data_IF_744331494832
#
_entry.id   IF_744331494832
#
_cell.length_a   1.000
_cell.length_b   1.000
_cell.length_c   1.000
_cell.angle_alpha   90.00
_cell.angle_beta   90.00
_cell.angle_gamma   90.00
#
_symmetry.space_group_name_H-M   'P 1'
#
loop_
_entity.id
_entity.type
_entity.pdbx_description
1 polymer ?
#
# COMPACT_ATOMS: atom_id res chain seq x y z
N UNK A 1 -29.53 7.08 5.56
CA UNK A 1 -28.27 7.65 5.52
C UNK A 1 -27.06 6.78 4.94
N UNK A 2 -25.98 7.47 4.45
CA UNK A 2 -25.43 6.78 3.33
C UNK A 2 -23.70 6.68 3.99
N UNK A 3 -23.24 6.07 3.88
CA UNK A 3 -21.70 5.61 3.73
C UNK A 3 -20.87 5.66 2.41
N UNK A 4 -19.49 6.17 2.85
CA UNK A 4 -18.98 6.41 1.36
C UNK A 4 -17.29 5.34 2.03
N UNK A 5 -16.88 5.00 1.28
CA UNK A 5 -15.23 4.52 1.46
C UNK A 5 -14.50 5.84 2.13
N UNK A 6 -13.31 5.45 2.90
CA UNK A 6 -12.40 6.97 3.46
C UNK A 6 -11.30 6.40 3.23
N UNK A 7 -11.31 5.12 4.34
CA UNK A 7 -9.50 5.17 4.41
C UNK A 7 -9.30 3.51 4.52
N UNK A 8 -8.31 2.84 4.43
CA UNK A 8 -7.82 1.14 4.76
C UNK A 8 -6.47 1.65 5.29
N UNK A 9 -5.74 1.23 6.28
CA UNK A 9 -5.02 1.01 6.93
C UNK A 9 -4.07 -0.29 7.10
N UNK A 10 -2.60 0.10 6.87
CA UNK A 10 -1.51 -0.53 7.30
C UNK A 10 -0.64 0.09 8.45
N UNK A 11 -0.12 -0.87 9.31
CA UNK A 11 0.90 -0.48 10.43
C UNK A 11 1.63 -1.00 9.68
N UNK A 12 3.16 -0.62 9.82
CA UNK A 12 4.42 -0.37 9.40
C UNK A 12 5.49 -0.11 10.51
N UNK A 13 5.91 -1.11 9.95
CA UNK A 13 7.62 -1.14 10.92
C UNK A 13 8.81 -0.35 10.95
N UNK A 14 8.70 0.39 9.78
CA UNK A 14 9.73 1.57 9.12
C UNK A 14 9.01 2.31 8.19
N UNK A 15 8.18 3.38 8.92
CA UNK A 15 8.06 4.38 7.92
C UNK A 15 8.66 4.97 6.85
N UNK A 16 9.49 5.56 6.76
CA UNK A 16 10.37 5.93 5.56
C UNK A 16 10.86 5.07 4.44
N UNK A 17 10.59 3.46 4.94
CA UNK A 17 10.57 2.58 4.29
C UNK A 17 9.84 2.40 2.87
N UNK A 18 8.34 2.73 3.93
CA UNK A 18 7.34 1.94 3.51
C UNK A 18 6.66 3.48 2.48
N UNK A 19 7.28 4.95 2.76
CA UNK A 19 6.42 5.74 2.37
C UNK A 19 7.48 5.90 0.64
N UNK A 20 8.78 5.37 0.96
CA UNK A 20 9.50 5.25 -0.62
C UNK A 20 8.90 3.88 -1.11
N UNK A 21 9.01 2.96 -0.64
CA UNK A 21 7.97 1.82 -1.50
C UNK A 21 6.67 2.46 -2.38
N UNK A 22 5.66 2.83 -1.64
CA UNK A 22 4.54 3.17 -2.47
C UNK A 22 4.63 4.16 -3.07
N UNK A 23 5.71 5.35 -2.84
CA UNK A 23 5.90 6.25 -4.00
C UNK A 23 6.19 5.78 -5.64
N UNK A 24 7.37 4.74 -5.21
CA UNK A 24 8.27 4.40 -6.46
C UNK A 24 7.59 3.20 -6.92
N UNK A 25 6.82 2.69 -6.11
CA UNK A 25 6.12 0.82 -6.88
C UNK A 25 4.69 1.85 -7.37
N UNK A 26 3.91 2.70 -6.43
CA UNK A 26 2.50 2.72 -6.90
C UNK A 26 2.20 4.75 -6.77
N UNK A 27 3.62 5.90 -6.86
CA UNK A 27 3.05 6.73 -7.47
C UNK A 27 1.85 7.25 -6.36
N UNK A 28 1.50 6.86 -4.95
CA UNK A 28 1.01 7.02 -3.90
C UNK A 28 1.85 8.22 -2.97
N UNK A 29 1.21 9.56 -2.89
CA UNK A 29 2.03 10.23 -1.93
C UNK A 29 1.36 11.08 -0.71
N UNK A 30 1.74 11.49 0.43
CA UNK A 30 1.44 11.85 1.17
C UNK A 30 -0.02 12.92 1.32
N UNK A 31 -0.69 13.40 1.45
CA UNK A 31 -1.74 14.06 1.57
C UNK A 31 -2.22 14.31 2.69
N UNK A 32 -2.15 13.41 3.86
CA UNK A 32 -2.46 13.84 5.32
C UNK A 32 -1.29 13.37 6.02
N UNK A 33 -0.85 13.97 7.18
CA UNK A 33 0.00 13.46 8.16
C UNK A 33 -0.74 13.58 9.62
N UNK A 34 -0.70 12.89 10.54
CA UNK A 34 -1.14 13.28 12.16
C UNK A 34 -0.16 12.32 12.68
N UNK A 35 0.46 13.76 14.22
CA UNK A 35 1.42 12.78 14.98
C UNK A 35 0.49 13.00 16.04
N UNK A 36 0.79 12.21 17.09
CA UNK A 36 0.54 11.96 18.53
C UNK A 36 0.97 12.93 18.71
N UNK A 37 0.34 13.51 20.35
CA UNK A 37 1.40 14.79 20.81
C UNK A 37 2.37 14.29 21.85
N UNK A 38 2.45 12.99 22.11
CA UNK A 38 3.38 11.85 22.70
C UNK A 38 4.89 11.85 21.97
N UNK A 39 4.27 11.65 20.67
CA UNK A 39 5.21 10.89 19.78
C UNK A 39 5.03 9.83 19.25
N UNK A 40 4.21 9.44 20.01
CA UNK A 40 3.71 7.59 20.18
C UNK A 40 3.69 7.02 19.17
N UNK A 41 2.84 7.67 18.23
CA UNK A 41 2.49 7.13 16.48
C UNK A 41 2.61 8.02 15.60
N UNK A 42 2.44 7.65 14.12
CA UNK A 42 2.43 8.51 13.29
C UNK A 42 1.50 8.08 12.07
N UNK A 43 0.34 9.18 11.79
CA UNK A 43 -0.51 8.69 10.51
C UNK A 43 0.23 9.40 9.56
N UNK A 44 0.25 8.47 8.31
CA UNK A 44 0.68 8.66 7.17
C UNK A 44 -0.56 8.62 6.21
N UNK A 45 -1.56 9.60 5.46
CA UNK A 45 -2.54 8.97 4.53
C UNK A 45 -1.85 9.22 2.56
N UNK A 46 -2.05 8.25 2.25
CA UNK A 46 -1.54 8.44 0.97
C UNK A 46 -2.67 8.38 0.12
N UNK A 47 -2.42 9.49 -0.92
CA UNK A 47 -3.75 9.58 -2.01
C UNK A 47 -3.42 9.03 -3.28
N UNK A 48 -3.92 9.00 -4.34
CA UNK A 48 -4.04 8.56 -5.29
C UNK A 48 -4.23 9.57 -7.11
N UNK A 49 -4.38 10.70 -6.81
CA UNK A 49 -5.01 11.78 -7.54
C UNK A 49 -6.02 11.34 -8.17
N UNK A 50 -7.04 10.36 -7.82
CA UNK A 50 -8.05 10.32 -9.20
C UNK A 50 -9.34 10.13 -7.84
N UNK A 51 -8.81 9.34 -6.87
CA UNK A 51 -9.89 9.34 -6.13
C UNK A 51 -9.71 9.63 -4.95
N UNK A 52 -10.90 9.47 -3.96
CA UNK A 52 -11.00 10.01 -2.88
C UNK A 52 -10.56 9.37 -1.80
N UNK A 53 -9.90 7.95 -2.01
CA UNK A 53 -9.56 6.51 -1.07
C UNK A 53 -8.24 6.95 -0.62
N UNK A 54 -8.12 6.89 0.71
CA UNK A 54 -6.55 6.98 0.98
C UNK A 54 -6.26 5.61 1.50
N UNK A 55 -4.82 5.55 1.63
CA UNK A 55 -4.13 4.12 2.18
C UNK A 55 -3.56 4.97 3.51
N UNK A 56 -3.71 4.79 4.72
CA UNK A 56 -3.61 5.02 6.06
C UNK A 56 -2.17 4.22 6.38
N UNK A 57 -0.93 4.99 6.54
CA UNK A 57 0.34 3.86 7.05
C UNK A 57 0.19 4.57 8.67
N UNK A 58 0.00 3.34 9.74
CA UNK A 58 0.46 3.84 11.00
C UNK A 58 1.80 3.57 11.76
N UNK A 59 2.65 4.40 12.09
CA UNK A 59 4.13 4.35 12.42
C UNK A 59 3.31 4.07 14.22
N UNK A 60 4.37 2.94 14.42
CA UNK A 60 4.03 3.23 16.24
C UNK A 60 5.66 3.26 16.70
N UNK A 61 5.74 4.45 17.33
CA UNK A 61 7.70 4.31 17.84
C UNK A 61 8.14 3.41 18.56
N UNK A 62 7.07 2.69 19.42
CA UNK A 62 8.03 1.61 20.44
C UNK A 62 7.80 0.20 19.44
N UNK A 63 6.79 0.24 18.38
CA UNK A 63 6.96 -1.18 18.27
C UNK A 63 8.24 -1.58 17.51
N UNK A 64 9.06 -2.59 17.77
CA UNK A 64 10.35 -3.19 17.11
C UNK A 64 9.93 -4.37 16.38
N UNK A 65 8.97 -5.24 16.65
CA UNK A 65 8.43 -6.67 16.23
C UNK A 65 8.07 -6.36 14.95
N UNK A 66 8.24 -7.07 13.79
CA UNK A 66 7.22 -7.14 12.47
C UNK A 66 5.96 -7.59 13.13
N UNK A 67 5.04 -7.52 12.56
CA UNK A 67 3.33 -7.46 12.55
C UNK A 67 2.83 -9.02 12.05
N UNK A 68 2.43 -9.63 13.15
CA UNK A 68 1.61 -10.70 12.19
C UNK A 68 0.44 -10.52 11.42
N UNK A 69 0.72 -10.54 10.31
CA UNK A 69 -0.32 -10.62 9.13
C UNK A 69 -1.03 -11.89 9.00
N UNK A 70 -1.19 -12.38 10.05
CA UNK A 70 -1.81 -14.04 9.57
C UNK A 70 -1.75 -14.50 8.57
N UNK A 71 -3.02 -15.51 8.17
CA UNK A 71 -3.06 -15.89 6.68
C UNK A 71 -2.58 -15.01 4.98
N UNK A 72 -3.13 -14.01 5.22
CA UNK A 72 -2.72 -13.30 4.15
C UNK A 72 -3.76 -12.87 3.29
N UNK A 73 -4.75 -13.28 4.25
CA UNK A 73 -6.43 -13.72 2.92
C UNK A 73 -7.37 -12.51 2.65
N UNK A 74 -6.50 -11.35 3.19
CA UNK A 74 -6.87 -10.32 2.20
C UNK A 74 -5.99 -9.20 1.81
N UNK A 75 -6.36 -8.36 0.81
CA UNK A 75 -5.64 -7.44 0.03
C UNK A 75 -6.10 -6.37 -0.41
N UNK A 76 -5.04 -4.75 -0.59
CA UNK A 76 -5.87 -3.99 -1.33
C UNK A 76 -5.35 -4.35 -2.48
N UNK A 77 -6.44 -3.64 -3.53
CA UNK A 77 -6.16 -3.61 -5.12
C UNK A 77 -5.92 -1.89 -4.92
N UNK A 78 -4.82 -2.11 -6.18
CA UNK A 78 -4.77 -0.67 -7.58
C UNK A 78 -5.05 -0.97 -9.25
N UNK A 79 -5.57 -0.39 -9.50
CA UNK A 79 -6.05 -0.69 -10.99
C UNK A 79 -4.86 0.38 -11.88
N UNK A 80 -4.32 -0.11 -13.28
CA UNK A 80 -3.79 0.64 -14.02
C UNK A 80 -4.77 0.89 -15.29
N UNK A 81 -4.15 1.97 -16.41
CA UNK A 81 -4.64 1.74 -17.57
C UNK A 81 -3.02 0.74 -18.34
N UNK A 82 -2.10 0.83 -17.43
CA UNK A 82 -1.34 0.19 -18.34
C UNK A 82 -0.51 -1.05 -17.74
N UNK A 83 -1.19 -2.44 -17.51
CA UNK A 83 -0.63 -3.60 -17.12
C UNK A 83 1.14 -3.69 -17.43
N UNK A 84 1.04 -3.27 -18.69
CA UNK A 84 2.84 -4.30 -18.95
C UNK A 84 3.19 -3.27 -18.32
N UNK A 85 3.47 -1.94 -18.61
CA UNK A 85 4.26 -0.93 -17.86
C UNK A 85 4.51 -0.95 -16.19
N UNK A 86 3.35 -1.32 -15.59
CA UNK A 86 3.43 -1.51 -13.97
C UNK A 86 4.02 -2.70 -13.81
N UNK A 87 4.06 -4.13 -14.83
CA UNK A 87 4.49 -5.62 -14.46
C UNK A 87 5.95 -4.80 -14.81
N UNK A 88 5.89 -3.77 -15.89
CA UNK A 88 8.11 -3.87 -16.14
C UNK A 88 8.22 -3.43 -15.11
N UNK A 89 7.91 -1.89 -14.05
CA UNK A 89 8.34 -1.81 -13.31
C UNK A 89 8.41 -2.26 -11.92
N UNK A 90 7.25 -2.92 -11.95
CA UNK A 90 7.41 -3.54 -10.55
C UNK A 90 8.13 -5.11 -10.41
N UNK A 91 8.99 -5.50 -11.81
CA UNK A 91 9.33 -6.50 -12.21
C UNK A 91 10.93 -5.81 -11.75
N UNK A 92 11.08 -4.79 -12.13
CA UNK A 92 12.73 -4.32 -12.09
C UNK A 92 12.87 -4.06 -10.54
N UNK A 93 11.64 -3.01 -9.99
CA UNK A 93 11.66 -3.29 -8.10
C UNK A 93 12.15 -4.65 -7.67
N UNK A 94 11.70 -5.43 -8.39
CA UNK A 94 11.78 -7.27 -7.14
C UNK A 94 11.09 -7.16 -6.70
N UNK A 95 9.45 -6.49 -6.39
CA UNK A 95 8.62 -6.49 -5.70
C UNK A 95 7.29 -7.57 -5.75
N UNK A 96 7.25 -7.85 -7.02
CA UNK A 96 6.05 -9.35 -7.60
C UNK A 96 6.40 -10.04 -6.34
N UNK A 97 5.39 -10.75 -5.75
CA UNK A 97 5.41 -11.95 -5.11
C UNK A 97 4.31 -12.95 -5.66
N UNK A 98 3.49 -12.63 -6.30
CA UNK A 98 2.27 -13.72 -7.44
C UNK A 98 2.02 -13.16 -8.56
N UNK A 99 1.89 -14.38 -9.58
CA UNK A 99 1.55 -13.76 -11.09
C UNK A 99 0.44 -14.32 -10.77
N UNK A 100 -0.83 -14.58 -11.89
CA UNK A 100 -1.85 -15.07 -12.39
C UNK A 100 -1.98 -14.89 -13.90
N UNK A 101 -1.19 -15.19 -14.77
CA UNK A 101 -1.58 -14.59 -15.94
C UNK A 101 -2.81 -15.03 -16.09
N UNK A 102 -3.46 -16.43 -15.97
CA UNK A 102 -4.81 -16.85 -16.60
C UNK A 102 -6.14 -15.61 -16.06
N UNK A 103 -5.93 -14.39 -15.41
CA UNK A 103 -6.51 -13.58 -14.86
C UNK A 103 -5.80 -12.36 -15.49
N UNK A 104 -4.81 -12.48 -16.04
CA UNK A 104 -4.35 -10.82 -16.07
C UNK A 104 -3.59 -10.05 -15.37
N UNK A 105 -3.64 -10.70 -14.13
CA UNK A 105 -3.52 -9.89 -12.87
C UNK A 105 -2.13 -10.40 -12.25
N UNK A 106 -1.81 -9.74 -11.14
CA UNK A 106 -0.41 -10.01 -10.21
C UNK A 106 -0.62 -9.44 -9.16
N UNK A 107 0.02 -9.68 -7.75
CA UNK A 107 0.46 -8.97 -6.76
C UNK A 107 1.92 -8.78 -6.25
N UNK A 108 2.08 -7.60 -5.68
CA UNK A 108 3.51 -7.14 -5.46
C UNK A 108 3.11 -6.99 -3.16
N UNK A 109 4.68 -7.03 -3.11
CA UNK A 109 4.54 -7.54 -1.18
C UNK A 109 5.52 -6.14 -1.12
N UNK A 110 4.21 -5.57 -0.04
CA UNK A 110 5.26 -4.41 0.52
C UNK A 110 6.25 -4.93 1.47
N UNK A 111 7.10 -3.25 1.63
CA UNK A 111 8.39 -3.81 2.56
C UNK A 111 7.55 -4.42 4.43
N UNK A 112 6.74 -4.47 4.31
CA UNK A 112 5.73 -5.41 6.01
C UNK A 112 5.69 -6.65 5.42
N UNK A 113 5.07 -6.87 4.14
CA UNK A 113 4.67 -8.08 3.45
C UNK A 113 3.62 -8.08 3.28
N UNK A 114 2.30 -6.84 2.83
CA UNK A 114 1.01 -6.91 2.79
C UNK A 114 1.43 -6.83 1.00
N UNK A 115 0.19 -7.73 0.88
CA UNK A 115 -0.22 -8.13 -0.61
C UNK A 115 -0.97 -7.17 -0.97
N UNK A 116 -0.20 -6.39 -2.49
CA UNK A 116 -1.44 -5.34 -2.92
C UNK A 116 -1.59 -5.77 -4.69
N UNK A 117 -2.75 -6.20 -4.79
CA UNK A 117 -2.99 -6.85 -6.34
C UNK A 117 -3.38 -5.69 -7.14
N UNK A 118 -2.54 -6.14 -8.34
CA UNK A 118 -2.47 -5.04 -9.41
C UNK A 118 -3.43 -5.39 -10.88
N UNK A 119 -4.30 -4.78 -11.03
CA UNK A 119 -5.61 -5.26 -12.02
C UNK A 119 -5.74 -4.19 -13.18
N UNK A 120 -6.11 -4.38 -13.94
CA UNK A 120 -6.12 -3.74 -15.25
C UNK A 120 -7.58 -2.64 -15.05
N UNK A 121 -7.24 -1.34 -15.15
CA UNK A 121 -8.35 -0.65 -15.09
C UNK A 121 -9.91 -0.97 -16.14
N UNK A 122 -10.94 -0.39 -15.78
CA UNK A 122 -12.52 -1.55 -16.44
C UNK A 122 -12.58 0.04 -17.02
#
# INVERSE_FOLDING_TARGET
MNFSFAHFNFNVLDLERSLKFYKEALGLEPVRTKEAADGSFTLVYLGDKETGFQLELTYLRDRKEPYNLGELEYHLALETEDMEAAHALHKKLGVICYENSGMGIYFISDPDGYWIEIVPKK
#
